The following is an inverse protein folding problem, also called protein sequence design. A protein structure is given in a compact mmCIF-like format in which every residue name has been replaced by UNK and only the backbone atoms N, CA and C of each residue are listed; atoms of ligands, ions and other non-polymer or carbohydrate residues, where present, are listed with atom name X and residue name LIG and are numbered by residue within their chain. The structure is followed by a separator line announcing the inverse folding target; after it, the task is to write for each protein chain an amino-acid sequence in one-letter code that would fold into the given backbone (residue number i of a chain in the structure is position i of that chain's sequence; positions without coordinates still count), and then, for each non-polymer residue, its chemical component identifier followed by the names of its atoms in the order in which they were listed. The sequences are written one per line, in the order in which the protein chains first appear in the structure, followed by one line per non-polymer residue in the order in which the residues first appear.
data_IF_127189339259
#
_entry.id   IF_127189339259
#
_cell.length_a   1.000
_cell.length_b   1.000
_cell.length_c   1.000
_cell.angle_alpha   90.00
_cell.angle_beta   90.00
_cell.angle_gamma   90.00
#
_symmetry.space_group_name_H-M   'P 1'
#
loop_
_entity.id
_entity.type
_entity.pdbx_description
1 polymer ?
#
# COMPACT_ATOMS: atom_id res chain seq x y z
N UNK A 1 -14.50 8.66 4.28
CA UNK A 1 -15.66 8.34 4.73
C UNK A 1 -16.00 7.15 4.83
N UNK A 2 -16.54 7.16 6.56
CA UNK A 2 -17.37 5.61 6.65
C UNK A 2 -18.18 4.97 5.01
N UNK A 3 -18.97 6.05 4.64
CA UNK A 3 -20.43 5.72 3.58
C UNK A 3 -19.29 5.41 2.43
N UNK A 4 -18.49 6.26 2.09
CA UNK A 4 -17.41 6.12 1.19
C UNK A 4 -16.90 4.06 1.13
N UNK A 5 -16.40 4.31 2.13
CA UNK A 5 -15.82 3.05 2.04
C UNK A 5 -17.05 1.80 2.38
N UNK A 6 -18.27 1.97 2.54
CA UNK A 6 -19.35 0.63 2.59
C UNK A 6 -19.96 1.05 0.77
N UNK A 7 -19.99 1.84 0.60
CA UNK A 7 -19.95 1.64 -0.66
C UNK A 7 -19.06 1.41 -1.94
N UNK A 8 -17.43 1.32 -1.14
CA UNK A 8 -16.49 0.49 -2.29
C UNK A 8 -16.52 -0.35 -2.38
N UNK A 9 -16.83 -0.97 -1.08
CA UNK A 9 -16.92 -2.39 -1.34
C UNK A 9 -18.00 -3.47 -1.91
N UNK A 10 -19.38 -2.55 -1.75
CA UNK A 10 -20.50 -2.50 -2.36
C UNK A 10 -20.57 -2.90 -3.95
N UNK A 11 -19.63 -1.83 -4.80
CA UNK A 11 -19.02 -2.02 -6.01
C UNK A 11 -18.22 -2.87 -6.17
N UNK A 12 -17.97 -3.88 -5.32
CA UNK A 12 -17.18 -5.09 -5.84
C UNK A 12 -15.73 -4.96 -4.98
N UNK A 13 -15.29 -3.61 -4.51
CA UNK A 13 -14.05 -4.03 -3.94
C UNK A 13 -13.70 -4.83 -2.81
N UNK A 14 -12.35 -5.25 -2.41
CA UNK A 14 -11.99 -5.97 -1.67
C UNK A 14 -11.24 -5.19 -0.41
N UNK A 15 -10.74 -4.49 -0.54
CA UNK A 15 -10.18 -3.47 0.25
C UNK A 15 -10.48 -2.20 0.49
N UNK A 16 -10.35 -1.52 1.47
CA UNK A 16 -10.80 0.29 1.64
C UNK A 16 -9.46 0.54 2.42
N UNK A 17 -8.64 1.71 1.76
CA UNK A 17 -7.65 2.50 2.46
C UNK A 17 -7.84 3.66 3.17
N UNK A 18 -7.67 3.58 4.50
CA UNK A 18 -8.12 4.90 5.40
C UNK A 18 -6.53 5.47 5.55
N UNK A 19 -6.55 6.40 4.52
CA UNK A 19 -5.72 6.94 5.16
C UNK A 19 -5.57 8.93 5.65
N UNK A 20 -4.77 8.99 6.67
CA UNK A 20 -5.03 10.32 7.43
C UNK A 20 -6.52 10.64 8.57
N UNK A 21 -7.01 9.41 8.02
CA UNK A 21 -8.46 9.52 8.94
C UNK A 21 -8.38 8.09 9.85
N UNK A 22 -7.36 7.71 10.18
CA UNK A 22 -7.70 6.49 11.17
C UNK A 22 -8.38 6.95 12.43
N UNK A 23 -8.62 8.24 12.87
CA UNK A 23 -9.40 8.31 13.86
C UNK A 23 -11.34 8.05 13.59
N UNK A 24 -11.22 7.60 12.64
CA UNK A 24 -12.30 7.16 12.22
C UNK A 24 -12.49 6.05 11.35
N UNK A 25 -11.71 5.32 12.14
CA UNK A 25 -11.73 3.52 11.79
C UNK A 25 -13.11 2.75 12.12
N UNK A 26 -13.46 3.28 13.39
CA UNK A 26 -14.43 2.47 13.79
C UNK A 26 -15.78 2.70 13.35
N UNK A 27 -15.92 4.13 12.74
CA UNK A 27 -17.36 4.42 12.21
C UNK A 27 -17.19 3.72 10.87
N UNK A 28 -16.20 3.66 10.42
CA UNK A 28 -16.14 2.97 9.06
C UNK A 28 -16.01 1.62 9.65
N UNK A 29 -15.47 0.91 10.69
CA UNK A 29 -15.89 -0.50 10.76
C UNK A 29 -17.27 -1.11 10.58
N UNK A 30 -17.77 0.20 11.30
CA UNK A 30 -19.71 0.12 11.76
C UNK A 30 -19.96 0.02 10.64
N UNK A 31 -19.58 1.11 9.24
CA UNK A 31 -20.52 1.11 8.45
C UNK A 31 -20.37 -0.42 7.15
N UNK A 32 -19.17 -1.00 7.59
CA UNK A 32 -18.87 -2.11 6.96
C UNK A 32 -19.74 -3.14 7.61
N UNK A 33 -20.27 -3.12 8.52
CA UNK A 33 -20.97 -4.51 9.33
C UNK A 33 -22.10 -4.30 8.64
N UNK A 34 -22.72 -3.22 7.86
CA UNK A 34 -23.87 -3.34 7.51
C UNK A 34 -23.93 -3.98 5.92
N UNK A 35 -22.79 -4.24 6.20
CA UNK A 35 -22.60 -5.05 4.04
C UNK A 35 -23.28 -6.26 4.41
N UNK A 36 -23.73 -6.58 3.19
CA UNK A 36 -25.00 -7.76 3.50
C UNK A 36 -24.18 -9.43 3.44
N UNK A 37 -24.44 -10.40 4.49
CA UNK A 37 -23.44 -11.25 4.69
C UNK A 37 -22.54 -12.08 3.31
N UNK A 38 -23.04 -12.30 2.50
CA UNK A 38 -22.49 -13.09 1.01
C UNK A 38 -21.24 -12.22 0.57
N UNK A 39 -21.34 -10.71 0.73
CA UNK A 39 -20.51 -9.67 -0.05
C UNK A 39 -19.34 -9.90 0.52
N UNK A 40 -19.32 -10.11 2.26
CA UNK A 40 -18.45 -10.13 3.18
C UNK A 40 -17.51 -11.43 2.86
N UNK A 41 -18.24 -12.68 2.85
CA UNK A 41 -17.82 -14.04 2.54
C UNK A 41 -16.99 -14.17 1.00
N UNK A 42 -17.47 -13.77 0.26
CA UNK A 42 -16.97 -13.46 -0.97
C UNK A 42 -15.33 -12.95 -1.12
N UNK A 43 -15.65 -11.97 -0.40
CA UNK A 43 -14.44 -11.09 0.04
C UNK A 43 -13.19 -11.55 0.99
N UNK A 44 -13.70 -12.29 2.21
CA UNK A 44 -12.88 -13.12 2.72
C UNK A 44 -12.23 -13.88 1.88
N UNK A 45 -12.96 -14.77 0.98
CA UNK A 45 -12.48 -15.55 0.29
C UNK A 45 -10.94 -15.32 -0.68
N UNK A 46 -11.65 -14.29 -1.26
CA UNK A 46 -10.60 -13.24 -2.10
C UNK A 46 -9.01 -12.98 -1.43
N UNK A 47 -9.26 -12.30 -0.33
CA UNK A 47 -8.41 -11.98 0.78
C UNK A 47 -7.74 -12.98 0.82
N UNK A 48 -8.19 -14.11 1.09
CA UNK A 48 -7.31 -15.45 1.79
C UNK A 48 -6.42 -15.68 0.43
N UNK A 49 -7.29 -15.79 -0.47
CA UNK A 49 -6.23 -16.61 -1.93
C UNK A 49 -5.55 -16.21 -2.19
N UNK A 50 -5.30 -14.47 -1.74
CA UNK A 50 -4.20 -13.60 -2.15
C UNK A 50 -3.33 -13.47 -1.38
N UNK A 51 -3.36 -13.57 -0.13
CA UNK A 51 -3.02 -13.93 1.61
C UNK A 51 -1.48 -15.04 0.49
N UNK A 52 -2.12 -16.24 0.56
CA UNK A 52 -1.69 -17.60 0.05
C UNK A 52 -0.89 -17.53 -0.88
N UNK A 53 -1.13 -16.51 -1.84
CA UNK A 53 0.33 -16.24 -3.18
C UNK A 53 0.85 -15.16 -2.64
N UNK A 54 0.98 -14.57 -1.40
CA UNK A 54 2.30 -13.75 -0.96
C UNK A 54 3.19 -14.11 -0.89
N UNK A 55 4.94 -14.16 -0.83
CA UNK A 55 5.91 -15.12 -0.61
C UNK A 55 6.53 -14.27 0.77
N UNK A 56 6.76 -14.85 1.21
CA UNK A 56 7.41 -14.43 2.68
C UNK A 56 8.97 -13.27 1.98
N UNK A 57 8.88 -12.32 2.33
CA UNK A 57 9.82 -11.48 2.10
C UNK A 57 11.17 -12.20 2.34
N UNK A 58 12.25 -12.19 1.24
CA UNK A 58 13.58 -12.52 2.40
C UNK A 58 13.83 -11.92 3.64
N UNK A 59 14.93 -12.82 4.08
CA UNK A 59 15.51 -11.94 5.15
C UNK A 59 16.13 -10.69 5.11
N UNK A 60 16.73 -9.92 5.37
CA UNK A 60 16.65 -8.78 5.10
C UNK A 60 18.79 -8.31 5.46
N UNK A 61 18.72 -7.69 4.47
CA UNK A 61 20.17 -7.81 4.33
C UNK A 61 20.78 -6.39 3.78
N UNK A 62 21.72 -5.49 4.38
CA UNK A 62 22.23 -4.42 4.18
C UNK A 62 23.07 -4.65 3.16
N UNK A 63 23.81 -5.98 2.69
CA UNK A 63 24.68 -6.04 1.76
C UNK A 63 23.78 -5.73 0.51
N UNK A 64 22.67 -6.81 -0.04
CA UNK A 64 21.71 -6.86 -1.20
C UNK A 64 21.01 -5.65 -1.11
N UNK A 65 20.77 -4.99 -0.09
CA UNK A 65 20.29 -3.49 -0.32
C UNK A 65 20.44 -2.68 -1.08
N UNK A 66 21.81 -2.44 -0.24
CA UNK A 66 23.58 -1.54 -1.32
C UNK A 66 23.38 -2.42 -2.37
N UNK A 67 23.00 -3.43 -2.75
CA UNK A 67 22.95 -4.00 -4.39
C UNK A 67 21.85 -3.86 -4.82
N UNK A 68 21.13 -3.96 -4.57
CA UNK A 68 19.58 -3.72 -5.13
C UNK A 68 20.23 -1.83 -5.13
N UNK A 69 19.82 -1.15 -4.44
CA UNK A 69 20.18 0.22 -4.44
C UNK A 69 20.69 0.64 -5.81
N UNK A 70 21.86 0.43 -5.72
CA UNK A 70 22.87 0.70 -6.83
C UNK A 70 22.37 0.00 -7.94
N UNK A 71 21.79 -1.28 -8.20
CA UNK A 71 21.32 -1.45 -9.46
C UNK A 71 20.21 -0.55 -9.83
N UNK A 72 19.22 0.06 -9.33
CA UNK A 72 18.21 0.97 -8.72
C UNK A 72 19.46 2.32 -9.48
N UNK A 73 20.02 2.41 -8.82
CA UNK A 73 20.14 4.00 -9.33
C UNK A 73 21.22 4.00 -10.73
N UNK A 74 21.83 3.03 -10.95
CA UNK A 74 22.24 3.07 -12.67
C UNK A 74 20.86 2.41 -13.37
N UNK A 75 20.19 2.32 -13.97
CA UNK A 75 18.71 2.17 -14.28
C UNK A 75 18.25 3.42 -14.10
N UNK A 76 18.36 4.35 -13.05
CA UNK A 76 17.66 5.60 -13.43
C UNK A 76 18.24 6.68 -14.17
N UNK A 77 19.90 6.62 -14.22
CA UNK A 77 20.73 7.02 -15.27
C UNK A 77 20.85 6.34 -16.12
N UNK A 78 20.30 5.55 -16.43
CA UNK A 78 20.53 4.74 -18.04
C UNK A 78 18.94 5.38 -18.66
N UNK A 79 17.33 5.61 -17.86
CA UNK A 79 16.51 5.78 -18.52
C UNK A 79 16.38 7.38 -18.56
N UNK A 80 16.62 8.00 -17.44
CA UNK A 80 16.60 9.55 -17.65
C UNK A 80 17.53 10.53 -17.25
N UNK A 81 18.74 9.79 -17.40
CA UNK A 81 19.57 10.40 -18.09
C UNK A 81 20.85 11.10 -16.67
N UNK A 82 22.32 11.25 -16.69
CA UNK A 82 22.70 11.93 -15.64
C UNK A 82 22.42 12.46 -14.47
N UNK A 83 21.47 13.63 -14.86
CA UNK A 83 21.21 14.70 -14.24
C UNK A 83 19.91 14.35 -12.91
N UNK A 84 19.84 12.77 -13.32
CA UNK A 84 18.72 12.28 -12.33
C UNK A 84 19.13 11.96 -10.79
N UNK A 85 19.96 12.71 -10.73
CA UNK A 85 20.70 12.51 -8.94
C UNK A 85 19.52 12.34 -7.98
N UNK A 86 19.12 11.43 -6.90
CA UNK A 86 18.17 11.52 -5.56
C UNK A 86 19.00 12.73 -4.96
N UNK A 87 20.14 13.36 -4.81
CA UNK A 87 20.39 14.37 -3.75
C UNK A 87 20.60 15.88 -4.22
N UNK A 88 19.17 15.54 -5.03
CA UNK A 88 18.65 17.16 -5.49
C UNK A 88 17.86 17.39 -4.43
N UNK A 89 18.56 17.95 -3.36
CA UNK A 89 17.79 19.22 -2.72
C UNK A 89 16.65 19.81 -2.09
N UNK A 90 15.62 18.77 -2.79
CA UNK A 90 14.46 18.66 -3.08
C UNK A 90 13.12 18.39 -1.70
N UNK A 91 12.02 19.14 -1.78
CA UNK A 91 11.18 18.80 -0.79
C UNK A 91 10.81 17.22 -0.40
N UNK A 92 10.82 16.86 1.36
CA UNK A 92 10.78 16.14 1.45
C UNK A 92 9.91 15.30 0.62
N UNK A 93 10.12 13.64 -0.02
CA UNK A 93 9.33 12.98 -0.53
C UNK A 93 8.26 11.61 -0.25
N UNK A 94 8.37 11.94 0.96
CA UNK A 94 7.29 10.86 1.49
C UNK A 94 6.96 12.05 2.88
N UNK A 95 5.43 12.20 2.97
CA UNK A 95 4.98 12.13 4.36
C UNK A 95 5.31 12.38 5.73
N UNK A 96 6.06 10.62 5.75
CA UNK A 96 6.82 10.43 6.82
C UNK A 96 8.02 10.33 7.47
N UNK A 97 9.08 11.11 6.11
CA UNK A 97 10.77 11.11 6.13
C UNK A 97 11.08 11.97 7.88
N UNK A 98 10.21 13.01 7.82
CA UNK A 98 10.72 13.63 9.45
C UNK A 98 10.04 12.85 10.92
N UNK A 99 9.55 11.45 10.95
CA UNK A 99 8.35 10.85 11.99
C UNK A 99 9.73 9.89 12.50
#
# INVERSE_FOLDING_TARGET
TPEAARLAIEAGGDLVLLCHEFMNAHQTLAALQELPGPVLCDTDTRIEKARKRLRIPPEFSEEKLTDIAGDLFKLRKDVLGEESDPDTDGPPQSPVEDY
#
